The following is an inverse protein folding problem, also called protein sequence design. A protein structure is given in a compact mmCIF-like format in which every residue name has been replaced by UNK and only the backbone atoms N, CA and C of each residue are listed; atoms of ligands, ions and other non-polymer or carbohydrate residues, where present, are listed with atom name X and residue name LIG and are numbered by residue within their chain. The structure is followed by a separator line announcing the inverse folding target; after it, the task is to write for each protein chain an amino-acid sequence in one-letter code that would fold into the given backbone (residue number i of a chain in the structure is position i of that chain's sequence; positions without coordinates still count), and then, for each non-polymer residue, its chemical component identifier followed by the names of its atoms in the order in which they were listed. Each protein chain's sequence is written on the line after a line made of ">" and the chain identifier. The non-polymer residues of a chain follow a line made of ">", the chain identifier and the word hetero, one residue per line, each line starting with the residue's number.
data_IF_449264659456
#
_entry.id   IF_449264659456
#
_cell.length_a   1.000
_cell.length_b   1.000
_cell.length_c   1.000
_cell.angle_alpha   90.00
_cell.angle_beta   90.00
_cell.angle_gamma   90.00
#
_symmetry.space_group_name_H-M   'P 1'
#
loop_
_entity.id
_entity.type
_entity.pdbx_description
1 polymer ?
#
# COMPACT_ATOMS: atom_id res chain seq x y z
N UNK A 1 3.29 6.04 -10.36
CA UNK A 1 2.33 5.14 -10.32
C UNK A 1 1.68 5.04 -8.62
N UNK A 2 0.47 6.32 -9.04
CA UNK A 2 0.16 6.44 -7.36
C UNK A 2 -0.29 5.54 -6.54
N UNK A 3 0.35 5.49 -5.62
CA UNK A 3 0.87 4.42 -4.19
C UNK A 3 -0.37 4.21 -2.63
N UNK A 4 -0.62 3.52 -2.54
CA UNK A 4 -0.97 3.10 -1.28
C UNK A 4 -0.76 4.38 -0.14
N UNK A 5 1.24 3.81 -0.24
CA UNK A 5 2.04 4.46 0.43
C UNK A 5 2.28 5.96 0.00
N UNK A 6 1.97 6.52 -0.93
CA UNK A 6 2.16 7.99 -1.52
C UNK A 6 0.71 8.67 -0.83
N UNK A 7 -0.53 8.03 -1.01
CA UNK A 7 -2.05 8.76 0.12
C UNK A 7 -1.53 8.90 1.64
N UNK A 8 -0.61 7.74 2.29
CA UNK A 8 -0.45 7.41 3.60
C UNK A 8 0.56 8.31 3.63
N UNK A 9 1.24 8.90 2.90
CA UNK A 9 2.56 9.81 3.25
C UNK A 9 1.77 11.11 3.36
N UNK A 10 1.29 11.66 2.48
CA UNK A 10 0.32 12.88 2.10
C UNK A 10 -0.68 13.09 3.49
N UNK A 11 -1.27 11.74 3.52
CA UNK A 11 -2.08 12.10 4.69
C UNK A 11 -1.73 12.07 6.34
N UNK A 12 -0.24 11.58 6.07
CA UNK A 12 1.00 11.73 7.72
C UNK A 12 1.20 13.12 7.69
N UNK A 13 2.03 13.41 6.29
CA UNK A 13 2.64 14.83 6.12
C UNK A 13 1.22 16.17 6.02
N UNK A 14 0.16 16.17 5.52
CA UNK A 14 -0.40 17.03 5.36
C UNK A 14 -1.26 16.90 6.62
N UNK A 15 -1.81 15.75 7.65
CA UNK A 15 -2.45 15.77 8.68
C UNK A 15 -1.92 16.13 9.66
N UNK A 16 -0.58 15.79 9.80
CA UNK A 16 0.57 15.94 11.17
C UNK A 16 0.27 17.74 11.30
N UNK A 17 0.29 18.61 9.95
CA UNK A 17 0.31 20.09 10.16
C UNK A 17 -1.14 20.28 10.26
N UNK A 18 -2.64 19.99 9.79
CA UNK A 18 -3.53 20.34 10.03
C UNK A 18 -4.23 19.77 11.24
N UNK A 19 -3.72 18.47 11.69
CA UNK A 19 -4.43 17.91 13.36
C UNK A 19 -5.41 17.09 12.34
N UNK A 20 -5.61 16.24 11.35
CA UNK A 20 -5.96 15.64 10.55
C UNK A 20 -6.01 14.38 11.12
N UNK A 21 -4.91 14.44 11.28
CA UNK A 21 -4.21 12.21 11.66
C UNK A 21 -4.93 12.30 13.36
N UNK A 22 -4.98 13.20 14.44
CA UNK A 22 -5.66 13.40 15.30
C UNK A 22 -7.13 12.94 14.94
N UNK A 23 -7.85 13.58 14.31
CA UNK A 23 -8.71 13.78 13.83
C UNK A 23 -9.17 12.65 13.51
N UNK A 24 -9.12 11.60 12.02
CA UNK A 24 -9.12 10.70 11.70
C UNK A 24 -8.86 9.35 12.68
N UNK A 25 -7.76 9.43 13.55
CA UNK A 25 -7.58 8.77 14.33
C UNK A 25 -8.98 8.02 15.36
N UNK A 26 -9.56 9.48 15.92
CA UNK A 26 -10.98 9.44 16.26
C UNK A 26 -12.23 9.61 15.67
N UNK A 27 -12.32 9.21 14.66
CA UNK A 27 -13.31 8.89 13.67
C UNK A 27 -13.04 7.35 13.61
N UNK A 28 -14.82 7.07 13.96
CA UNK A 28 -15.24 5.65 13.38
C UNK A 28 -15.27 5.15 12.00
N UNK A 29 -14.66 3.52 11.98
CA UNK A 29 -14.40 2.85 10.95
C UNK A 29 -14.93 3.47 9.68
N UNK A 30 -16.52 3.60 9.31
CA UNK A 30 -17.05 3.85 8.49
C UNK A 30 -16.87 5.68 8.28
N UNK A 31 -16.81 6.41 9.18
CA UNK A 31 -16.43 7.71 8.58
C UNK A 31 -15.43 8.08 8.17
N UNK A 32 -13.65 7.26 8.09
CA UNK A 32 -12.38 8.04 7.92
C UNK A 32 -12.90 7.88 6.52
N UNK A 33 -13.25 6.97 5.84
CA UNK A 33 -13.24 7.15 3.79
C UNK A 33 -13.76 8.06 3.66
N UNK A 34 -15.11 8.73 4.29
CA UNK A 34 -16.04 9.72 4.08
C UNK A 34 -15.11 11.44 4.03
N UNK A 35 -14.18 11.30 5.41
CA UNK A 35 -13.40 12.00 5.82
C UNK A 35 -12.86 12.04 4.29
N UNK A 36 -11.46 11.19 4.37
CA UNK A 36 -10.76 11.16 2.76
C UNK A 36 -11.08 11.74 1.89
N UNK A 37 -12.53 11.76 1.30
CA UNK A 37 -12.90 11.83 0.35
C UNK A 37 -13.24 13.48 0.49
N UNK A 38 -13.59 14.31 1.68
CA UNK A 38 -13.62 15.36 1.68
C UNK A 38 -12.79 16.33 1.65
N UNK A 39 -11.24 16.15 1.56
CA UNK A 39 -9.99 16.48 1.09
C UNK A 39 -9.79 16.72 -0.48
N UNK A 40 -9.76 17.52 -0.92
CA UNK A 40 -10.12 18.04 -2.83
C UNK A 40 -8.43 16.75 -3.23
N UNK A 41 -7.27 17.00 -2.36
CA UNK A 41 -6.28 16.56 -2.46
C UNK A 41 -6.40 15.42 -2.33
N UNK A 42 -6.63 14.92 -1.19
CA UNK A 42 -6.57 13.38 -0.81
C UNK A 42 -7.50 12.11 -1.89
N UNK A 43 -8.74 12.96 -1.35
CA UNK A 43 -9.41 12.67 -2.69
C UNK A 43 -8.77 12.10 -4.06
N UNK A 44 -8.02 12.98 -4.90
CA UNK A 44 -7.32 12.89 -6.38
C UNK A 44 -6.79 11.63 -6.05
N UNK A 45 -5.53 11.91 -4.96
CA UNK A 45 -4.98 10.44 -5.15
C UNK A 45 -5.21 9.25 -4.24
N UNK A 46 -6.31 9.32 -3.86
CA UNK A 46 -7.17 7.69 -3.45
C UNK A 46 -7.86 7.72 -4.47
N UNK A 47 -8.82 8.22 -5.39
CA UNK A 47 -9.51 8.04 -6.98
C UNK A 47 -8.37 7.78 -8.15
N UNK A 48 -7.48 7.90 -8.05
CA UNK A 48 -6.61 7.33 -9.08
C UNK A 48 -5.57 6.31 -8.26
N UNK A 49 -5.67 5.81 -7.26
CA UNK A 49 -4.91 4.87 -6.69
C UNK A 49 -5.94 3.52 -7.07
N UNK A 50 -6.94 4.26 -6.71
CA UNK A 50 -8.83 3.07 -6.95
C UNK A 50 -8.48 2.45 -8.10
N UNK A 51 -8.27 3.48 -9.25
CA UNK A 51 -8.75 3.02 -10.43
C UNK A 51 -7.17 2.80 -11.00
N UNK A 52 -6.31 2.85 -10.76
CA UNK A 52 -5.29 1.84 -11.04
C UNK A 52 -4.98 1.01 -10.73
N UNK A 53 -5.69 0.19 -8.82
CA UNK A 53 -6.34 -0.95 -8.23
C UNK A 53 -7.10 -1.66 -9.26
N UNK A 54 -8.20 -1.15 -9.47
CA UNK A 54 -9.50 -1.53 -10.08
C UNK A 54 -9.04 -2.40 -11.57
N UNK A 55 -7.94 -1.75 -12.62
CA UNK A 55 -7.43 -1.98 -13.47
C UNK A 55 -6.52 -3.15 -13.44
N UNK A 56 -5.47 -3.02 -12.17
CA UNK A 56 -5.01 -4.32 -12.17
C UNK A 56 -5.66 -5.75 -11.51
N UNK A 57 -6.47 -5.39 -10.90
CA UNK A 57 -7.62 -7.05 -10.73
C UNK A 57 -8.18 -7.17 -11.62
N UNK A 58 -8.62 -6.45 -12.87
CA UNK A 58 -9.94 -7.17 -13.53
C UNK A 58 -9.75 -8.43 -13.82
N UNK A 59 -8.23 -8.64 -14.00
CA UNK A 59 -7.70 -10.41 -14.52
C UNK A 59 -7.70 -11.05 -13.00
N UNK A 60 -8.41 -10.86 -12.31
CA UNK A 60 -8.47 -11.89 -11.22
C UNK A 60 -7.47 -12.56 -10.44
N UNK A 61 -7.34 -13.03 -9.30
CA UNK A 61 -6.38 -13.42 -8.26
C UNK A 61 -5.92 -14.82 -8.90
N UNK A 62 -4.62 -14.77 -8.86
CA UNK A 62 -3.63 -15.65 -9.62
C UNK A 62 -2.49 -15.88 -8.62
N UNK A 63 -1.87 -17.16 -8.15
CA UNK A 63 -0.76 -17.34 -7.76
C UNK A 63 0.38 -17.20 -8.60
N UNK A 64 0.07 -17.82 -9.41
CA UNK A 64 1.46 -17.34 -10.66
C UNK A 64 1.78 -16.32 -10.62
N UNK A 65 0.82 -14.98 -11.01
CA UNK A 65 0.79 -13.59 -10.74
C UNK A 65 1.57 -13.04 -9.91
N UNK A 66 0.88 -13.67 -8.42
CA UNK A 66 1.59 -13.62 -6.99
C UNK A 66 3.23 -13.44 -7.01
N UNK A 67 3.37 -14.93 -7.40
CA UNK A 67 4.75 -15.34 -7.40
C UNK A 67 6.06 -14.45 -8.21
N UNK A 68 5.24 -14.33 -9.28
CA UNK A 68 6.28 -13.35 -10.36
C UNK A 68 6.77 -12.27 -9.61
N UNK A 69 5.49 -11.38 -9.32
CA UNK A 69 5.38 -9.88 -8.27
C UNK A 69 6.45 -10.51 -7.55
N UNK A 70 6.01 -11.84 -6.73
CA UNK A 70 7.24 -11.54 -5.14
C UNK A 70 8.63 -11.80 -5.92
N UNK A 71 8.76 -12.51 -6.70
CA UNK A 71 10.20 -12.68 -7.30
C UNK A 71 10.92 -11.20 -7.59
N UNK A 72 9.89 -10.66 -8.76
CA UNK A 72 10.14 -9.35 -9.02
C UNK A 72 10.85 -8.20 -7.56
N UNK A 73 10.22 -8.35 -6.90
CA UNK A 73 10.37 -7.77 -5.56
C UNK A 73 11.14 -8.10 -4.34
N UNK A 74 11.50 -9.29 -4.80
CA UNK A 74 12.91 -9.63 -4.31
C UNK A 74 14.24 -9.97 -4.31
N UNK A 75 14.41 -9.37 -6.43
CA UNK A 75 15.38 -8.69 -6.90
C UNK A 75 15.67 -7.72 -6.72
N UNK A 76 14.57 -7.08 -6.76
CA UNK A 76 14.68 -5.41 -6.05
C UNK A 76 15.49 -5.15 -4.79
N UNK A 77 14.90 -6.24 -3.48
CA UNK A 77 15.09 -6.17 -2.48
C UNK A 77 16.59 -6.61 -2.28
N UNK A 78 17.47 -7.60 -3.01
CA UNK A 78 18.56 -7.86 -2.86
C UNK A 78 19.20 -6.50 -3.63
N UNK A 79 18.89 -6.03 -4.08
CA UNK A 79 20.02 -4.97 -4.98
C UNK A 79 19.52 -3.38 -3.76
N UNK A 80 19.40 -4.00 -3.04
CA UNK A 80 18.99 -2.33 -1.94
C UNK A 80 17.97 -1.77 -2.54
N UNK A 81 16.79 -1.72 -3.80
CA UNK A 81 15.82 -1.14 -3.71
C UNK A 81 14.74 -0.97 -3.42
N UNK A 82 14.27 -1.29 -2.11
CA UNK A 82 13.69 -1.32 -1.08
C UNK A 82 12.46 -0.67 -1.71
N UNK A 83 11.96 0.35 -1.94
CA UNK A 83 11.14 1.14 -2.58
C UNK A 83 10.71 0.55 -3.64
N UNK A 84 11.31 -0.21 -4.78
CA UNK A 84 11.08 -0.80 -5.82
C UNK A 84 10.63 -2.67 -5.48
N UNK A 85 11.05 -3.09 -4.21
CA UNK A 85 11.04 -4.41 -3.70
C UNK A 85 9.58 -4.25 -2.81
N UNK A 86 9.11 -2.72 -2.45
CA UNK A 86 7.79 -2.68 -1.73
C UNK A 86 6.76 -2.27 -2.46
N UNK A 87 6.73 -2.30 -3.69
CA UNK A 87 5.64 -1.80 -4.73
C UNK A 87 5.58 -3.09 -5.34
N UNK A 88 6.18 -3.88 -5.61
CA UNK A 88 6.51 -5.58 -6.06
C UNK A 88 5.80 -6.30 -4.99
N UNK A 89 6.00 -6.37 -3.95
CA UNK A 89 5.66 -6.91 -2.83
C UNK A 89 4.11 -6.71 -2.89
N UNK A 90 3.32 -5.69 -2.86
CA UNK A 90 2.39 -4.77 -2.94
C UNK A 90 1.31 -5.16 -4.07
N UNK A 91 1.99 -5.50 -5.13
CA UNK A 91 1.42 -6.37 -6.35
C UNK A 91 1.40 -7.76 -5.92
N UNK A 92 2.66 -8.32 -5.61
CA UNK A 92 2.34 -9.75 -4.98
C UNK A 92 0.96 -10.14 -4.39
N UNK A 93 0.92 -8.87 -3.14
CA UNK A 93 -0.71 -9.28 -2.31
C UNK A 93 -1.35 -8.89 -3.28
N UNK A 94 -1.60 -8.59 -4.09
CA UNK A 94 -3.11 -8.05 -4.92
C UNK A 94 -3.64 -9.03 -5.90
N UNK A 95 -2.57 -10.15 -6.28
CA UNK A 95 -2.69 -11.27 -7.29
C UNK A 95 -3.11 -12.45 -6.07
N UNK A 96 -2.84 -12.41 -4.63
CA UNK A 96 -2.57 -13.20 -4.03
C UNK A 96 -4.18 -13.77 -3.88
N UNK A 97 -4.38 -15.61 -4.31
CA UNK A 97 -5.82 -15.97 -3.26
C UNK A 97 -5.89 -15.11 -2.49
N UNK A 98 -7.18 -15.15 -1.52
CA UNK A 98 -7.38 -15.24 0.21
C UNK A 98 -6.93 -16.52 0.47
N UNK A 99 -6.14 -16.12 1.89
CA UNK A 99 -5.52 -17.60 2.57
C UNK A 99 -5.00 -18.01 2.07
N UNK A 100 -4.10 -17.93 1.39
CA UNK A 100 -3.04 -18.78 0.43
C UNK A 100 -1.40 -18.36 1.34
N UNK A 101 -0.67 -19.41 1.07
CA UNK A 101 0.64 -19.18 1.28
C UNK A 101 1.10 -17.61 0.43
N UNK A 102 0.29 -17.69 -0.96
CA UNK A 102 1.35 -16.23 -1.60
C UNK A 102 0.55 -14.98 -1.24
N UNK A 103 -0.51 -14.96 -0.43
CA UNK A 103 -0.87 -14.08 -0.04
C UNK A 103 0.56 -13.59 1.75
N UNK A 104 0.60 -14.80 2.28
CA UNK A 104 1.16 -14.41 3.68
C UNK A 104 2.53 -14.15 3.11
N UNK A 105 3.33 -14.42 2.39
CA UNK A 105 4.61 -14.60 1.65
C UNK A 105 4.73 -13.54 1.77
N UNK A 106 3.92 -12.97 0.43
CA UNK A 106 4.09 -11.36 0.15
C UNK A 106 3.71 -10.52 1.15
N UNK A 107 3.06 -10.48 2.52
CA UNK A 107 2.72 -9.98 3.27
C UNK A 107 4.30 -9.74 4.00
N UNK A 108 4.90 -11.02 4.50
CA UNK A 108 6.45 -11.06 5.07
C UNK A 108 7.36 -10.48 4.51
N UNK A 109 7.02 -10.68 2.81
CA UNK A 109 7.85 -9.78 2.38
C UNK A 109 7.99 -8.25 2.77
N UNK A 110 6.74 -7.81 2.38
CA UNK A 110 6.57 -6.13 2.44
C UNK A 110 6.79 -5.61 3.69
N UNK A 111 6.42 -6.70 5.14
CA UNK A 111 6.95 -6.21 6.21
C UNK A 111 9.01 -6.08 6.20
N UNK A 112 9.44 -6.92 5.90
CA UNK A 112 11.07 -6.69 6.19
C UNK A 112 11.39 -5.77 4.96
N UNK A 113 10.77 -5.19 4.44
CA UNK A 113 10.99 -4.42 3.27
C UNK A 113 10.52 -2.62 4.49
N UNK A 114 9.46 -2.72 4.54
CA UNK A 114 9.41 -1.57 5.34
C UNK A 114 10.18 -1.41 6.88
N UNK A 115 10.33 -2.82 7.57
CA UNK A 115 11.75 -2.56 8.63
C UNK A 115 13.19 -1.92 8.08
N UNK A 116 13.87 -2.71 6.84
CA UNK A 116 14.81 -2.31 5.86
C UNK A 116 15.10 -0.97 6.03
N UNK A 117 13.69 -0.37 5.28
CA UNK A 117 13.65 1.15 5.20
C UNK A 117 13.51 2.18 6.49
N UNK A 118 13.70 1.61 7.62
CA UNK A 118 13.86 2.02 8.97
C UNK A 118 12.15 2.91 9.12
N UNK A 119 11.20 2.69 8.79
CA UNK A 119 9.95 3.14 9.19
C UNK A 119 9.47 2.22 10.48
N UNK A 120 10.27 2.05 11.46
CA UNK A 120 9.81 1.22 12.67
C UNK A 120 9.71 2.57 13.58
N UNK A 121 9.61 3.75 13.34
CA UNK A 121 9.72 4.74 14.60
C UNK A 121 8.37 5.74 14.57
N UNK A 122 7.54 5.34 13.38
CA UNK A 122 6.11 5.79 13.67
C UNK A 122 4.87 4.61 13.60
N UNK A 123 5.04 3.35 14.18
CA UNK A 123 3.96 2.81 14.64
C UNK A 123 3.49 3.09 16.09
#
# INVERSE_FOLDING_TARGET
>A
MNTWQELLTELTETGLVAGDVTRVKSLKEEDKVAYCLSNKHLRGILVDWIRDTIGLMSSGKSSSKSITFRQQGNDKFKNGDDSGAFEFYSKSILFAPPNSPEMALAYANRSATEFHLGHYELM
#
